data_IF_655956503241
#
_entry.id   IF_655956503241
#
_cell.length_a   1.000
_cell.length_b   1.000
_cell.length_c   1.000
_cell.angle_alpha   90.00
_cell.angle_beta   90.00
_cell.angle_gamma   90.00
#
_symmetry.space_group_name_H-M   'P 1'
#
loop_
_entity.id
_entity.type
_entity.pdbx_description
1 polymer ?
#
# COMPACT_ATOMS: atom_id res chain seq x y z
N UNK A 1 -9.32 -19.86 11.25
CA UNK A 1 -7.62 -20.75 10.27
C UNK A 1 -7.87 -21.89 11.13
N UNK A 2 -5.98 -21.35 11.70
CA UNK A 2 -5.72 -22.57 12.67
C UNK A 2 -6.17 -23.43 13.42
N UNK A 3 -7.24 -22.88 14.81
CA UNK A 3 -8.10 -23.54 14.83
C UNK A 3 -9.02 -24.79 14.20
N UNK A 4 -9.26 -24.21 13.20
CA UNK A 4 -10.73 -25.17 12.64
C UNK A 4 -9.50 -26.59 11.71
N UNK A 5 -8.31 -25.88 11.26
CA UNK A 5 -7.16 -27.22 10.94
C UNK A 5 -7.05 -27.79 11.87
N UNK A 6 -6.47 -27.24 13.23
CA UNK A 6 -6.47 -28.56 14.56
C UNK A 6 -7.64 -29.79 14.71
N UNK A 7 -8.46 -28.92 14.69
CA UNK A 7 -10.00 -29.31 15.20
C UNK A 7 -10.67 -30.45 13.95
N UNK A 8 -10.81 -30.30 12.59
CA UNK A 8 -11.14 -30.51 11.71
C UNK A 8 -10.35 -30.62 10.65
N UNK A 9 -8.75 -31.08 10.36
CA UNK A 9 -7.93 -31.19 9.54
C UNK A 9 -8.51 -30.36 8.31
N UNK A 10 -8.97 -29.35 8.18
CA UNK A 10 -8.97 -28.52 6.96
C UNK A 10 -7.51 -27.81 6.54
N UNK A 11 -7.73 -28.22 5.63
CA UNK A 11 -6.25 -27.66 4.99
C UNK A 11 -6.01 -26.22 5.04
N UNK A 12 -4.96 -25.60 4.78
CA UNK A 12 -5.01 -24.38 4.72
C UNK A 12 -3.95 -23.51 3.91
N UNK A 13 -3.91 -22.18 3.64
CA UNK A 13 -2.60 -21.52 3.64
C UNK A 13 -3.09 -20.26 3.79
N UNK A 14 -1.99 -19.44 4.57
CA UNK A 14 -2.52 -18.30 4.73
C UNK A 14 -1.59 -17.18 4.35
N UNK A 15 -1.54 -16.15 3.56
CA UNK A 15 -1.20 -15.08 3.16
C UNK A 15 -0.81 -13.52 4.00
N UNK A 16 -0.17 -13.20 4.25
CA UNK A 16 0.23 -11.95 4.82
C UNK A 16 1.06 -10.57 4.12
N UNK A 17 0.46 -10.04 3.28
CA UNK A 17 0.63 -8.70 2.54
C UNK A 17 0.84 -7.72 3.26
N UNK A 18 2.08 -6.84 2.79
CA UNK A 18 2.03 -5.59 3.23
C UNK A 18 1.13 -4.43 2.68
N UNK A 19 1.52 -3.82 2.71
CA UNK A 19 0.58 -2.42 1.70
C UNK A 19 0.33 -2.37 0.38
N UNK A 20 -1.17 -2.76 0.15
CA UNK A 20 -0.48 -3.24 -1.54
C UNK A 20 -1.49 -1.55 -1.84
N UNK A 21 -0.81 -1.42 -3.32
CA UNK A 21 -1.41 -0.51 -3.64
C UNK A 21 -1.30 -0.30 -5.44
N UNK A 22 -2.52 0.41 -5.98
CA UNK A 22 -2.36 -0.18 -7.92
C UNK A 22 -3.72 0.98 -7.99
N UNK A 23 -3.90 0.44 -9.21
CA UNK A 23 -5.43 1.57 -9.89
C UNK A 23 -6.43 0.66 -9.08
N UNK A 24 -7.27 0.96 -9.10
CA UNK A 24 -8.57 0.75 -8.72
C UNK A 24 -8.63 0.26 -6.90
N UNK A 25 -8.18 0.28 -6.35
CA UNK A 25 -7.90 0.52 -4.85
C UNK A 25 -9.16 1.77 -4.38
N UNK A 26 -9.28 1.12 -3.11
CA UNK A 26 -10.35 1.82 -2.83
C UNK A 26 -10.02 3.39 -1.70
N UNK A 27 -11.33 4.25 -2.04
CA UNK A 27 -11.08 5.40 -1.85
C UNK A 27 -10.39 6.11 -0.22
N UNK A 28 -10.79 5.04 0.78
CA UNK A 28 -9.92 5.31 2.10
C UNK A 28 -8.81 5.38 2.23
N UNK A 29 -8.15 4.49 1.32
CA UNK A 29 -6.57 4.30 1.02
C UNK A 29 -5.42 5.29 1.03
N UNK A 30 -4.78 5.37 1.10
CA UNK A 30 -3.95 7.26 1.32
C UNK A 30 -3.88 7.38 -0.30
N UNK A 31 -3.25 6.73 -1.15
CA UNK A 31 -3.03 6.97 -2.62
C UNK A 31 -4.40 7.71 -3.38
N UNK A 32 -5.36 6.63 -3.33
CA UNK A 32 -6.86 7.36 -4.15
C UNK A 32 -7.54 8.51 -2.79
N UNK A 33 -7.26 8.30 -1.80
CA UNK A 33 -7.58 9.63 -0.65
C UNK A 33 -7.46 10.71 -1.19
N UNK A 34 -5.53 10.86 -0.89
CA UNK A 34 -5.00 11.94 -1.56
C UNK A 34 -5.29 12.06 -3.11
N UNK A 35 -5.44 11.71 -3.57
CA UNK A 35 -6.14 12.24 -5.33
C UNK A 35 -7.26 13.04 -5.34
N UNK A 36 -8.39 12.06 -4.15
CA UNK A 36 -9.70 12.93 -3.97
C UNK A 36 -9.75 14.01 -3.14
N UNK A 37 -8.99 14.26 -2.33
CA UNK A 37 -9.04 15.29 -1.00
C UNK A 37 -8.39 16.92 -2.28
N UNK A 38 -7.44 16.55 -3.58
CA UNK A 38 -7.19 16.91 -4.02
C UNK A 38 -8.28 17.85 -5.46
N UNK A 39 -8.88 16.79 -6.16
CA UNK A 39 -9.98 17.02 -6.90
C UNK A 39 -10.97 17.84 -6.15
N UNK A 40 -11.28 17.94 -4.58
CA UNK A 40 -12.68 18.52 -4.16
C UNK A 40 -11.81 19.72 -3.59
N UNK A 41 -10.64 20.13 -3.77
CA UNK A 41 -10.21 21.19 -2.89
C UNK A 41 -10.21 21.14 -1.37
N UNK A 42 -9.62 20.16 -0.76
CA UNK A 42 -10.16 19.99 0.55
C UNK A 42 -8.37 19.62 0.97
N UNK A 43 -8.19 19.90 2.42
CA UNK A 43 -7.13 19.47 3.16
C UNK A 43 -7.16 17.69 3.30
N UNK A 44 -5.60 17.55 2.80
CA UNK A 44 -5.54 15.82 3.05
C UNK A 44 -5.36 15.51 4.76
N UNK A 45 -6.13 15.09 5.04
CA UNK A 45 -5.67 14.43 6.56
C UNK A 45 -4.72 13.38 6.62
N UNK A 46 -3.96 13.60 7.39
CA UNK A 46 -2.35 12.90 7.69
C UNK A 46 -2.25 12.41 9.08
N UNK A 47 -2.68 11.29 9.15
CA UNK A 47 -2.48 11.16 10.64
C UNK A 47 -0.98 11.03 11.45
N UNK A 48 -0.66 10.92 12.68
CA UNK A 48 0.39 11.39 13.37
C UNK A 48 1.36 11.77 12.02
N UNK A 49 1.10 13.52 11.63
CA UNK A 49 1.95 14.33 10.72
C UNK A 49 2.31 13.16 9.73
N UNK A 50 1.91 12.27 9.38
CA UNK A 50 2.70 10.80 8.38
C UNK A 50 3.88 10.61 8.86
N UNK A 51 4.10 10.60 9.48
CA UNK A 51 5.78 10.28 9.92
C UNK A 51 6.18 8.24 10.05
N UNK A 52 4.28 7.48 10.08
CA UNK A 52 4.64 6.06 10.55
C UNK A 52 5.25 5.69 8.57
N UNK A 53 6.05 4.86 8.72
CA UNK A 53 6.41 4.08 7.25
C UNK A 53 5.79 2.86 7.05
N UNK A 54 5.71 2.68 5.82
CA UNK A 54 4.71 1.52 5.13
C UNK A 54 5.88 1.39 4.55
N UNK A 55 5.47 -0.41 4.08
CA UNK A 55 6.03 -1.06 3.05
C UNK A 55 4.98 -1.43 1.81
N UNK A 56 5.14 -1.13 0.55
CA UNK A 56 4.58 -0.98 -0.45
C UNK A 56 4.73 -2.04 -1.48
N UNK A 57 3.58 -2.92 -1.56
CA UNK A 57 3.64 -4.07 -2.24
C UNK A 57 2.66 -3.79 -3.63
N UNK A 58 2.68 -3.75 -4.49
CA UNK A 58 2.34 -3.42 -6.02
C UNK A 58 1.06 -4.76 -6.14
N UNK A 59 -0.11 -4.22 -6.33
CA UNK A 59 -1.42 -5.78 -6.44
C UNK A 59 -0.83 -6.52 -7.59
N UNK A 60 0.05 -6.09 -8.84
CA UNK A 60 0.10 -7.40 -9.95
C UNK A 60 1.31 -7.97 -8.99
N UNK A 61 2.15 -7.56 -8.24
CA UNK A 61 3.23 -8.47 -7.22
C UNK A 61 2.51 -9.27 -5.94
N UNK A 62 1.44 -8.93 -6.00
CA UNK A 62 0.44 -9.56 -4.52
C UNK A 62 0.17 -10.64 -5.50
N UNK A 63 -0.86 -10.93 -6.64
CA UNK A 63 -1.33 -11.24 -7.77
C UNK A 63 0.03 -12.77 -7.77
N UNK A 64 0.90 -12.73 -8.29
CA UNK A 64 1.79 -13.33 -9.02
C UNK A 64 2.49 -14.39 -7.67
N UNK A 65 2.49 -13.16 -6.47
CA UNK A 65 2.86 -14.23 -5.08
C UNK A 65 1.78 -15.52 -4.81
N UNK A 66 0.61 -14.41 -5.03
CA UNK A 66 -0.58 -15.91 -4.40
C UNK A 66 -0.38 -16.96 -5.37
N UNK A 67 -0.12 -16.85 -6.85
CA UNK A 67 0.16 -17.51 -8.33
C UNK A 67 1.18 -18.93 -7.92
N UNK A 68 2.26 -17.91 -7.11
CA UNK A 68 3.35 -18.60 -6.89
C UNK A 68 3.22 -19.87 -5.67
N UNK A 69 2.25 -19.10 -4.65
CA UNK A 69 2.31 -19.94 -3.09
C UNK A 69 0.82 -21.24 -3.78
N UNK A 70 0.22 -20.83 -5.04
CA UNK A 70 -0.56 -21.94 -5.42
C UNK A 70 0.27 -22.98 -5.84
N UNK A 71 1.12 -22.65 -6.53
CA UNK A 71 1.71 -23.50 -7.40
C UNK A 71 2.91 -24.67 -6.75
N UNK A 72 3.62 -24.26 -5.82
CA UNK A 72 4.86 -24.82 -5.38
C UNK A 72 4.76 -24.23 -3.53
N UNK A 73 3.88 -23.81 -3.29
CA UNK A 73 3.91 -23.50 -1.55
C UNK A 73 3.37 -25.14 -1.14
N UNK A 74 3.40 -24.73 0.28
CA UNK A 74 2.87 -25.92 1.39
C UNK A 74 1.89 -25.63 1.91
N UNK A 75 1.19 -26.95 2.41
CA UNK A 75 -0.50 -26.79 2.47
C UNK A 75 0.24 -26.74 4.03
N UNK A 76 -0.87 -26.12 5.26
CA UNK A 76 -0.80 -25.71 6.44
C UNK A 76 0.12 -24.95 6.86
N UNK A 77 0.86 -23.57 5.73
CA UNK A 77 2.09 -22.92 5.96
C UNK A 77 1.20 -21.58 6.01
N UNK A 78 2.08 -20.59 6.79
CA UNK A 78 1.73 -18.98 6.37
C UNK A 78 3.16 -18.41 5.63
N UNK A 79 2.86 -17.87 4.46
CA UNK A 79 3.50 -16.77 3.81
C UNK A 79 3.12 -15.43 3.66
N UNK A 80 4.68 -14.58 4.22
CA UNK A 80 4.31 -12.85 3.78
C UNK A 80 4.66 -12.88 3.02
N UNK A 81 4.43 -11.68 2.26
CA UNK A 81 4.60 -10.83 0.64
C UNK A 81 4.91 -9.50 1.35
N UNK A 82 6.29 -9.12 1.02
CA UNK A 82 6.78 -8.05 1.24
C UNK A 82 7.01 -7.27 -0.39
N UNK A 83 6.84 -6.05 0.40
CA UNK A 83 6.86 -4.99 -0.57
C UNK A 83 8.53 -4.49 -0.86
N UNK A 84 9.29 -4.07 -1.53
CA UNK A 84 9.92 -3.86 -1.93
C UNK A 84 11.13 -2.09 -1.98
N UNK A 85 9.61 -1.42 -1.30
CA UNK A 85 10.04 -0.48 -0.96
C UNK A 85 8.93 0.30 0.15
N UNK A 86 9.89 0.73 0.82
CA UNK A 86 9.78 1.31 2.13
C UNK A 86 10.02 2.82 2.15
N UNK A 87 8.97 3.54 2.78
CA UNK A 87 8.89 5.14 3.01
C UNK A 87 7.97 5.61 3.79
N UNK A 88 7.57 6.70 4.55
CA UNK A 88 6.96 7.51 5.28
C UNK A 88 5.78 8.10 5.04
N UNK A 89 4.56 8.09 5.29
CA UNK A 89 3.42 8.37 4.66
C UNK A 89 3.35 10.00 4.18
N UNK A 90 3.93 10.66 4.50
CA UNK A 90 4.41 12.21 4.45
C UNK A 90 5.24 12.49 2.81
N UNK A 91 6.14 11.44 2.98
CA UNK A 91 6.76 11.17 1.42
C UNK A 91 6.15 10.99 0.48
N UNK A 92 4.95 9.57 0.69
CA UNK A 92 4.51 9.39 -0.43
C UNK A 92 3.23 10.07 -0.84
N UNK A 93 2.58 11.47 0.23
CA UNK A 93 1.92 12.09 -0.22
C UNK A 93 2.27 13.21 -1.31
N UNK A 94 3.93 13.93 -0.57
CA UNK A 94 4.24 14.71 -1.18
C UNK A 94 4.97 13.99 -2.80
N UNK A 95 5.25 12.96 -3.21
CA UNK A 95 5.46 12.28 -4.47
C UNK A 95 3.94 12.26 -5.12
N UNK A 96 3.03 12.36 -4.43
CA UNK A 96 1.51 12.42 -5.18
C UNK A 96 1.11 13.82 -5.36
N UNK A 97 1.55 15.23 -4.44
CA UNK A 97 1.43 16.45 -4.90
C UNK A 97 2.24 16.87 -6.50
N UNK A 98 3.61 16.49 -6.49
CA UNK A 98 4.14 16.95 -7.42
C UNK A 98 3.69 15.94 -8.61
N UNK A 99 3.09 15.01 -8.63
CA UNK A 99 2.85 14.50 -9.77
C UNK A 99 1.30 14.30 -10.25
N UNK A 100 0.83 15.21 -9.65
CA UNK A 100 -1.11 16.01 -9.01
C UNK A 100 -0.91 17.03 -10.35
N UNK A 101 -0.15 18.01 -9.93
CA UNK A 101 -0.08 19.66 -10.26
C UNK A 101 0.90 19.88 -9.87
N UNK A 102 1.71 20.58 -10.89
CA UNK A 102 2.73 21.29 -10.99
C UNK A 102 2.24 22.54 -10.24
N UNK A 103 1.22 22.80 -10.08
CA UNK A 103 0.48 24.49 -8.94
C UNK A 103 0.47 24.07 -7.88
N UNK A 104 0.71 23.11 -7.10
CA UNK A 104 0.47 22.54 -5.88
C UNK A 104 1.76 22.59 -5.46
N UNK A 105 3.15 22.60 -5.99
CA UNK A 105 4.64 22.29 -5.91
C UNK A 105 5.16 24.15 -5.54
N UNK A 106 4.31 25.09 -5.61
CA UNK A 106 4.35 26.04 -5.56
C UNK A 106 3.43 27.50 -4.07
N UNK A 107 2.33 26.22 -3.39
CA UNK A 107 1.50 26.74 -2.55
C UNK A 107 2.36 25.81 -1.63
N UNK A 108 3.12 26.69 -0.11
CA UNK A 108 3.46 26.32 0.68
C UNK A 108 2.73 24.91 1.22
N UNK A 109 3.29 23.69 0.67
CA UNK A 109 2.62 22.47 1.24
C UNK A 109 1.90 22.16 3.06
N UNK A 110 1.93 22.95 3.65
CA UNK A 110 1.45 23.48 5.15
C UNK A 110 0.11 23.52 4.95
N UNK A 111 -0.43 24.02 3.59
CA UNK A 111 -1.71 24.50 3.63
C UNK A 111 -2.73 23.74 3.39
N UNK A 112 -2.31 22.35 2.38
CA UNK A 112 -2.58 21.52 2.16
C UNK A 112 -3.09 19.97 2.62
N UNK A 113 -1.95 19.87 3.78
CA UNK A 113 -2.14 19.20 5.00
C UNK A 113 -2.92 19.32 5.89
N UNK A 114 -3.94 18.29 6.67
CA UNK A 114 -4.20 18.44 7.79
C UNK A 114 -3.64 17.68 8.50
N UNK A 115 -1.96 17.93 9.61
CA UNK A 115 -1.62 16.84 10.37
C UNK A 115 -1.65 17.47 11.91
N UNK A 116 -2.76 17.75 11.99
CA UNK A 116 -3.43 17.67 13.64
C UNK A 116 -3.82 16.20 14.20
N UNK A 117 -4.15 15.69 12.80
CA UNK A 117 -4.89 13.99 13.56
C UNK A 117 -4.21 13.44 14.25
N UNK A 118 -4.38 12.62 15.34
CA UNK A 118 -3.12 12.03 16.23
C UNK A 118 -4.43 10.56 15.60
N UNK A 119 -3.81 9.44 15.74
CA UNK A 119 -4.45 7.84 15.76
C UNK A 119 -3.76 7.26 16.41
N UNK A 120 -4.05 7.24 17.71
CA UNK A 120 -3.63 5.92 19.01
C UNK A 120 -3.37 4.69 18.69
N UNK A 121 -2.52 3.89 19.08
CA UNK A 121 -2.00 2.55 18.40
C UNK A 121 -1.69 2.45 16.78
N UNK A 122 -1.15 3.81 16.13
CA UNK A 122 -1.47 3.06 14.95
C UNK A 122 0.42 2.73 14.52
N UNK A 123 0.60 1.77 13.86
CA UNK A 123 1.74 1.26 13.65
C UNK A 123 3.19 2.29 12.95
N UNK A 124 3.90 1.96 13.89
CA UNK A 124 5.25 3.17 13.37
C UNK A 124 5.56 2.47 12.37
N UNK A 125 5.90 1.27 12.21
CA UNK A 125 6.29 0.85 11.13
C UNK A 125 5.42 -0.44 10.94
N UNK A 126 5.14 -0.47 9.67
CA UNK A 126 4.54 -2.18 8.65
C UNK A 126 5.63 -2.74 8.20
N UNK A 127 6.57 -3.86 8.25
CA UNK A 127 7.27 -4.36 7.66
C UNK A 127 7.00 -6.30 7.57
N UNK A 128 7.39 -7.26 6.95
CA UNK A 128 7.35 -8.30 7.15
C UNK A 128 8.22 -9.00 6.66
N UNK A 129 9.17 -10.18 6.97
CA UNK A 129 9.96 -10.73 6.36
C UNK A 129 9.62 -11.85 5.15
N UNK A 130 10.17 -12.18 4.46
CA UNK A 130 9.52 -12.78 3.40
C UNK A 130 10.25 -14.03 2.02
N UNK A 131 11.45 -13.99 3.19
CA UNK A 131 12.42 -14.86 2.85
C UNK A 131 11.92 -16.53 2.63
N UNK A 132 10.75 -16.97 3.43
CA UNK A 132 10.34 -18.40 2.90
C UNK A 132 9.00 -18.16 1.36
N UNK A 133 8.62 -16.96 1.12
CA UNK A 133 8.71 -16.55 0.16
C UNK A 133 8.99 -16.75 -1.21
N UNK A 134 10.71 -15.94 -0.98
CA UNK A 134 11.44 -16.09 -2.30
C UNK A 134 12.30 -16.91 -2.53
N UNK A 135 12.45 -17.82 -1.59
CA UNK A 135 12.95 -19.62 -1.38
C UNK A 135 12.04 -20.30 -2.47
N UNK A 136 10.57 -20.11 -2.92
CA UNK A 136 9.65 -20.28 -4.13
C UNK A 136 10.19 -19.87 -5.19
N UNK A 137 11.07 -18.84 -5.64
CA UNK A 137 11.59 -18.29 -6.61
C UNK A 137 10.90 -16.77 -6.75
N UNK A 138 9.85 -16.55 -6.27
CA UNK A 138 9.14 -15.36 -6.26
C UNK A 138 9.82 -14.07 -5.57
N UNK A 139 9.74 -13.13 -6.62
CA UNK A 139 10.45 -11.30 -6.14
C UNK A 139 9.62 -10.24 -6.61
N UNK A 140 9.57 -9.32 -6.04
CA UNK A 140 9.03 -8.19 -6.29
C UNK A 140 9.57 -7.62 -7.70
N UNK A 141 8.63 -7.04 -8.52
CA UNK A 141 9.10 -6.71 -10.19
C UNK A 141 8.41 -4.85 -10.53
N UNK A 142 7.36 -4.79 -9.92
CA UNK A 142 6.80 -3.96 -10.15
C UNK A 142 7.60 -2.29 -8.76
N UNK A 143 8.30 -1.10 -9.60
CA UNK A 143 8.94 0.03 -8.81
C UNK A 143 8.54 0.94 -8.49
N UNK A 144 8.46 1.33 -7.05
CA UNK A 144 6.68 2.06 -6.70
C UNK A 144 6.55 2.84 -7.75
N UNK A 145 8.01 4.27 -7.69
CA UNK A 145 8.47 5.20 -8.19
C UNK A 145 7.60 5.22 -9.84
N UNK A 146 8.12 4.03 -10.57
CA UNK A 146 7.39 3.92 -12.04
C UNK A 146 6.10 3.87 -12.03
N UNK A 147 5.27 3.06 -11.32
CA UNK A 147 4.14 3.00 -11.16
C UNK A 147 3.38 3.96 -10.88
N UNK A 148 3.29 4.79 -9.71
CA UNK A 148 2.68 5.60 -9.08
C UNK A 148 1.98 6.80 -10.12
N UNK A 149 3.34 7.46 -11.09
CA UNK A 149 2.68 8.28 -12.14
C UNK A 149 1.53 8.23 -13.03
N UNK A 150 1.06 6.45 -12.82
CA UNK A 150 0.44 6.24 -13.83
C UNK A 150 -0.80 6.39 -12.89
N UNK A 151 -1.12 5.13 -11.53
CA UNK A 151 -1.67 5.18 -10.75
C UNK A 151 -1.97 6.67 -10.31
N UNK A 152 -1.43 7.89 -10.29
CA UNK A 152 -1.63 9.20 -9.89
C UNK A 152 -2.74 9.80 -11.02
N UNK A 153 -2.35 9.09 -12.31
CA UNK A 153 -3.33 10.11 -13.44
C UNK A 153 -4.64 9.41 -13.55
N UNK A 154 -4.49 7.75 -13.39
CA UNK A 154 -6.01 7.43 -13.30
C UNK A 154 -6.90 7.94 -12.14
N UNK A 155 -6.22 7.91 -10.83
CA UNK A 155 -7.50 8.59 -10.12
C UNK A 155 -7.97 10.13 -10.56
N UNK A 156 -6.73 10.62 -10.71
CA UNK A 156 -7.21 12.41 -11.54
C UNK A 156 -8.20 12.37 -12.66
N UNK A 157 -8.15 11.49 -13.81
CA UNK A 157 -8.83 11.28 -14.58
C UNK A 157 -10.29 10.26 -14.59
N UNK A 158 -10.63 9.54 -13.59
CA UNK A 158 -11.40 8.50 -13.32
C UNK A 158 -11.93 8.91 -12.07
N UNK A 159 -12.16 9.76 -11.64
CA UNK A 159 -12.83 9.82 -10.21
C UNK A 159 -14.14 9.82 -10.55
N UNK A 160 -14.57 8.05 -10.22
CA UNK A 160 -16.08 8.08 -9.91
C UNK A 160 -16.41 7.11 -8.16
N UNK A 161 -17.25 8.08 -7.19
CA UNK A 161 -17.52 7.67 -5.84
C UNK A 161 -18.74 7.68 -5.54
#
# INVERSE_FOLDING_TARGET
ILAWNRTYKVPYVIVRPTNNYGIGQYVEKLIPKVCKFLSIGRKIPLHNQGEPYRMWLHAKDTAKAITTIIESGKTNEIYNISGNFEQKNIDTVKKILDLYSKEFVHSKNEDILDLSIVRDGQDVRYSVDDTKLQALGWKTECNFDDELPEIVKFYKDNFIW
#
